data_IF_135651771113
#
_entry.id   IF_135651771113
#
_cell.length_a   1.000
_cell.length_b   1.000
_cell.length_c   1.000
_cell.angle_alpha   90.00
_cell.angle_beta   90.00
_cell.angle_gamma   90.00
#
_symmetry.space_group_name_H-M   'P 1'
#
loop_
_entity.id
_entity.type
_entity.pdbx_description
1 polymer ?
#
# COMPACT_ATOMS: atom_id res chain seq x y z
N UNK A 1 -11.77 4.04 14.20
CA UNK A 1 -12.96 3.32 14.32
C UNK A 1 -13.79 3.67 13.12
N UNK A 2 -14.07 2.71 12.70
CA UNK A 2 -15.60 2.93 11.60
C UNK A 2 -16.80 3.18 12.57
N UNK A 3 -17.54 3.88 12.02
CA UNK A 3 -18.75 3.98 12.55
C UNK A 3 -19.54 2.90 12.58
N UNK A 4 -20.50 2.26 13.65
CA UNK A 4 -21.10 0.85 13.36
C UNK A 4 -22.47 1.37 12.52
N UNK A 5 -22.45 2.52 12.15
CA UNK A 5 -23.68 2.67 10.67
C UNK A 5 -23.01 2.52 9.73
N UNK A 6 -21.73 2.74 9.24
CA UNK A 6 -21.08 3.10 8.31
C UNK A 6 -20.80 1.65 7.84
N UNK A 7 -20.22 0.54 8.82
CA UNK A 7 -20.35 -1.03 8.94
C UNK A 7 -21.64 -1.60 8.05
N UNK A 8 -22.32 -1.21 8.65
CA UNK A 8 -24.33 -1.52 8.14
C UNK A 8 -24.46 -1.19 6.77
N UNK A 9 -23.52 -0.52 6.19
CA UNK A 9 -24.24 0.09 4.68
C UNK A 9 -25.06 1.57 5.00
N UNK A 10 -24.66 2.10 6.55
CA UNK A 10 -25.68 3.42 6.00
C UNK A 10 -25.00 4.52 6.39
N UNK A 11 -25.30 5.17 4.99
CA UNK A 11 -24.97 7.21 4.96
C UNK A 11 -25.49 7.70 5.77
N UNK A 12 -24.59 8.04 6.28
CA UNK A 12 -25.15 9.16 7.29
C UNK A 12 -24.64 10.24 7.31
N UNK A 13 -25.64 11.28 7.74
CA UNK A 13 -24.90 13.10 7.96
C UNK A 13 -25.45 13.48 9.17
N UNK A 14 -25.83 14.60 9.25
CA UNK A 14 -25.63 15.69 10.49
C UNK A 14 -26.93 14.77 11.25
N UNK A 15 -27.90 14.61 10.70
CA UNK A 15 -29.51 14.79 11.10
C UNK A 15 -29.83 13.09 10.52
N UNK A 16 -29.62 12.97 9.36
CA UNK A 16 -30.49 11.76 8.54
C UNK A 16 -29.50 10.99 7.99
N UNK A 17 -29.99 9.54 7.94
CA UNK A 17 -29.20 8.56 7.24
C UNK A 17 -30.41 7.98 6.04
N UNK A 18 -29.08 7.37 5.38
CA UNK A 18 -30.16 6.63 4.09
C UNK A 18 -29.60 4.52 4.13
N UNK A 19 -30.18 3.91 4.10
CA UNK A 19 -29.76 2.36 4.15
C UNK A 19 -29.61 2.73 2.38
N UNK A 20 -27.89 2.30 2.33
CA UNK A 20 -27.40 1.83 0.95
C UNK A 20 -28.39 0.95 0.46
N UNK A 21 -28.23 -0.42 1.44
CA UNK A 21 -28.71 -1.73 0.76
C UNK A 21 -30.43 -1.83 0.23
N UNK A 22 -30.97 -1.32 1.61
CA UNK A 22 -32.30 -1.36 1.26
C UNK A 22 -33.13 -0.02 0.97
N UNK A 23 -32.38 0.97 0.75
CA UNK A 23 -32.91 2.25 -0.12
C UNK A 23 -34.23 2.89 0.63
N UNK A 24 -33.38 3.13 1.83
CA UNK A 24 -34.57 4.09 2.66
C UNK A 24 -34.30 4.91 3.04
N UNK A 25 -34.81 5.78 3.80
CA UNK A 25 -34.92 7.26 4.76
C UNK A 25 -34.80 6.86 6.14
N UNK A 26 -34.05 6.97 7.13
CA UNK A 26 -33.94 6.98 8.45
C UNK A 26 -33.92 8.38 8.97
N UNK A 27 -35.19 8.64 9.71
CA UNK A 27 -35.19 9.79 10.17
C UNK A 27 -34.36 10.39 11.54
N UNK A 28 -33.55 9.54 12.06
CA UNK A 28 -32.39 9.54 13.20
C UNK A 28 -32.06 8.51 13.82
N UNK A 29 -30.97 8.66 14.34
CA UNK A 29 -30.05 7.78 15.13
C UNK A 29 -31.03 6.10 15.54
N UNK A 30 -32.29 6.74 16.56
CA UNK A 30 -33.08 5.05 17.09
C UNK A 30 -33.67 4.52 15.88
N UNK A 31 -34.37 5.13 14.80
CA UNK A 31 -34.73 4.57 13.55
C UNK A 31 -33.65 3.66 12.98
N UNK A 32 -32.70 4.07 12.60
CA UNK A 32 -31.22 3.66 12.08
C UNK A 32 -31.08 1.93 13.25
N UNK A 33 -30.82 2.19 14.26
CA UNK A 33 -30.52 1.00 15.25
C UNK A 33 -31.47 0.13 15.06
N UNK A 34 -32.99 0.63 14.89
CA UNK A 34 -33.88 -0.59 14.66
C UNK A 34 -34.27 -0.92 13.77
N UNK A 35 -33.66 -0.51 12.49
CA UNK A 35 -33.60 -0.76 11.34
C UNK A 35 -32.42 -1.84 10.68
N UNK A 36 -31.08 -1.40 11.58
CA UNK A 36 -30.03 -2.25 11.06
C UNK A 36 -29.99 -3.77 11.99
N UNK A 37 -31.29 -4.01 12.95
CA UNK A 37 -31.20 -5.15 13.45
C UNK A 37 -31.79 -5.54 12.82
N UNK A 38 -32.91 -5.78 12.04
CA UNK A 38 -34.07 -5.94 11.60
C UNK A 38 -33.30 -6.93 10.37
N UNK A 39 -34.31 -7.85 10.05
CA UNK A 39 -34.05 -9.35 9.51
C UNK A 39 -33.58 -9.26 7.77
N UNK A 40 -34.84 -8.85 7.19
CA UNK A 40 -34.24 -8.06 6.18
C UNK A 40 -32.89 -7.12 5.55
N UNK A 41 -32.99 -6.26 6.75
CA UNK A 41 -31.47 -5.43 6.11
C UNK A 41 -30.71 -6.21 6.71
N UNK A 42 -30.18 -7.20 7.20
CA UNK A 42 -29.11 -8.16 7.42
C UNK A 42 -28.87 -8.98 6.39
N UNK A 43 -29.85 -9.90 5.86
CA UNK A 43 -29.96 -10.70 4.20
C UNK A 43 -29.73 -9.91 3.12
N UNK A 44 -30.16 -8.18 2.96
CA UNK A 44 -29.40 -7.45 2.33
C UNK A 44 -28.33 -7.06 2.41
N UNK A 45 -27.46 -6.62 3.65
CA UNK A 45 -26.33 -6.41 3.53
C UNK A 45 -25.21 -7.45 3.75
N UNK A 46 -25.76 -8.87 4.02
CA UNK A 46 -24.81 -10.04 3.74
C UNK A 46 -24.62 -10.41 1.72
N UNK A 47 -25.75 -9.90 1.14
CA UNK A 47 -26.22 -10.28 0.11
C UNK A 47 -25.20 -8.97 -0.87
N UNK A 48 -24.80 -7.94 0.06
CA UNK A 48 -23.72 -6.83 -0.47
C UNK A 48 -22.30 -6.95 -0.16
N UNK A 49 -21.94 -7.47 -1.27
CA UNK A 49 -20.43 -8.09 -1.49
C UNK A 49 -19.41 -7.00 -1.53
N UNK A 50 -18.34 -6.90 -0.55
CA UNK A 50 -16.80 -6.38 -0.71
C UNK A 50 -16.74 -6.50 -2.64
N UNK A 51 -15.98 -4.84 -3.30
CA UNK A 51 -15.38 -5.21 -4.23
C UNK A 51 -14.36 -5.66 -4.25
N UNK A 52 -13.82 -6.95 -4.91
CA UNK A 52 -12.71 -7.98 -4.85
C UNK A 52 -11.18 -6.87 -4.79
N UNK A 53 -11.22 -6.08 -5.71
CA UNK A 53 -9.96 -4.98 -5.88
C UNK A 53 -9.88 -3.90 -4.59
N UNK A 54 -10.67 -3.66 -3.85
CA UNK A 54 -11.08 -3.16 -2.67
C UNK A 54 -11.46 -3.35 -1.02
N UNK A 55 -11.35 -4.84 -0.65
CA UNK A 55 -11.82 -5.28 -0.04
C UNK A 55 -10.59 -4.72 1.41
N UNK A 56 -9.61 -4.21 1.16
CA UNK A 56 -8.95 -3.68 1.86
C UNK A 56 -9.28 -2.41 2.25
N UNK A 57 -10.12 -1.88 1.62
CA UNK A 57 -10.61 -0.07 1.60
C UNK A 57 -11.86 -0.34 1.91
N UNK A 58 -12.66 -1.10 2.22
CA UNK A 58 -13.55 -1.49 2.44
C UNK A 58 -14.84 -1.14 1.66
N UNK A 59 -14.63 -1.26 0.39
CA UNK A 59 -15.74 -0.62 -0.62
C UNK A 59 -16.55 -1.82 -0.39
N UNK A 60 -17.94 -1.63 -0.79
CA UNK A 60 -18.98 -2.12 -0.91
C UNK A 60 -19.55 -1.95 -1.90
N UNK A 61 -20.08 -2.82 -2.74
CA UNK A 61 -21.48 -3.07 -4.22
C UNK A 61 -22.34 -2.95 -2.72
N UNK A 62 -23.15 -1.51 -3.22
CA UNK A 62 -24.94 -1.65 -3.21
C UNK A 62 -25.66 -1.68 -4.08
N UNK A 63 -27.03 -1.35 -3.78
CA UNK A 63 -28.10 -1.24 -4.91
C UNK A 63 -27.86 -0.69 -6.02
N UNK A 64 -27.33 0.60 -5.31
CA UNK A 64 -27.00 1.78 -7.37
C UNK A 64 -25.68 2.10 -7.32
N UNK A 65 -24.72 1.73 -6.80
CA UNK A 65 -23.46 2.18 -6.52
C UNK A 65 -22.07 1.45 -5.64
N UNK A 66 -21.32 1.92 -4.90
CA UNK A 66 -20.30 1.58 -4.34
C UNK A 66 -20.37 2.25 -3.15
N UNK A 67 -19.88 1.92 -2.10
CA UNK A 67 -20.03 2.73 -0.90
C UNK A 67 -18.62 1.82 0.03
N UNK A 68 -17.82 3.15 0.44
CA UNK A 68 -16.80 3.36 1.54
C UNK A 68 -16.75 3.25 2.66
N UNK A 69 -17.04 2.06 3.35
CA UNK A 69 -17.05 2.35 5.05
C UNK A 69 -16.45 2.40 5.96
N UNK A 70 -15.21 2.94 5.59
CA UNK A 70 -13.79 3.82 6.02
C UNK A 70 -14.35 5.49 6.00
N UNK A 71 -14.54 5.90 4.97
CA UNK A 71 -14.78 7.20 4.66
C UNK A 71 -16.24 7.62 4.57
N UNK A 72 -17.33 6.86 5.29
CA UNK A 72 -18.67 7.36 5.07
C UNK A 72 -19.08 7.70 3.25
N UNK A 73 -18.46 7.19 2.29
CA UNK A 73 -18.36 8.02 0.98
C UNK A 73 -19.20 7.23 0.11
N UNK A 74 -20.20 7.48 -0.67
CA UNK A 74 -21.04 6.88 -1.71
C UNK A 74 -20.65 7.17 -3.30
N UNK A 75 -20.55 6.01 -4.11
CA UNK A 75 -19.99 6.73 -5.49
C UNK A 75 -21.12 6.36 -6.54
N UNK A 76 -21.34 6.84 -7.64
CA UNK A 76 -22.10 6.07 -8.16
C UNK A 76 -21.73 5.22 -9.22
N UNK A 77 -20.14 4.90 -9.78
CA UNK A 77 -19.47 3.91 -10.58
C UNK A 77 -18.42 3.97 -9.60
N UNK A 78 -17.51 2.74 -10.30
CA UNK A 78 -16.36 2.22 -10.04
C UNK A 78 -15.30 2.55 -9.83
N UNK A 79 -15.31 3.74 -10.88
CA UNK A 79 -13.94 4.53 -11.52
C UNK A 79 -13.65 6.01 -10.20
N UNK A 80 -14.97 6.49 -9.53
CA UNK A 80 -14.91 7.21 -8.51
C UNK A 80 -13.97 6.54 -7.10
N UNK A 81 -14.76 5.12 -6.98
CA UNK A 81 -14.29 4.48 -5.81
C UNK A 81 -12.51 4.23 -6.09
N UNK A 82 -11.85 4.48 -7.15
CA UNK A 82 -10.61 4.23 -7.93
C UNK A 82 -9.40 5.53 -7.59
N UNK A 83 -10.34 6.41 -7.87
CA UNK A 83 -9.95 7.84 -7.33
C UNK A 83 -10.21 8.53 -5.67
N UNK A 84 -10.97 7.64 -5.46
CA UNK A 84 -11.33 7.92 -3.95
C UNK A 84 -10.13 6.83 -2.78
N UNK A 85 -9.82 5.85 -3.29
CA UNK A 85 -9.09 4.78 -2.73
C UNK A 85 -7.47 5.81 -2.64
N UNK A 86 -7.21 6.59 -3.66
CA UNK A 86 -5.81 7.27 -3.77
C UNK A 86 -5.58 8.71 -3.00
N UNK A 87 -6.94 9.20 -2.70
CA UNK A 87 -7.35 10.84 -1.82
C UNK A 87 -6.62 10.29 -0.57
N UNK A 88 -5.88 11.66 0.18
CA UNK A 88 -5.26 11.51 1.15
C UNK A 88 -6.12 11.06 2.43
N UNK A 89 -7.47 11.84 2.64
CA UNK A 89 -8.32 11.20 3.63
C UNK A 89 -8.78 10.09 3.91
N UNK A 90 -8.85 9.00 2.07
CA UNK A 90 -9.03 7.65 2.46
C UNK A 90 -7.86 6.81 2.97
N UNK A 91 -6.76 7.55 2.89
CA UNK A 91 -5.59 6.70 3.49
C UNK A 91 -5.28 6.74 4.79
N UNK A 92 -6.07 8.27 5.54
CA UNK A 92 -5.84 8.28 6.75
C UNK A 92 -6.96 7.84 7.42
N UNK A 93 -8.27 7.55 6.74
CA UNK A 93 -9.22 7.09 7.75
C UNK A 93 -8.97 5.38 7.52
N UNK A 94 -8.45 4.83 6.78
CA UNK A 94 -7.77 3.68 6.21
C UNK A 94 -7.02 3.22 7.68
N UNK A 95 -5.76 3.69 7.58
CA UNK A 95 -4.70 4.19 8.35
C UNK A 95 -5.06 3.96 10.01
N UNK A 96 -6.18 5.09 10.38
CA UNK A 96 -6.74 5.00 11.60
C UNK A 96 -7.32 4.00 12.31
N UNK A 97 -8.46 2.47 11.38
CA UNK A 97 -8.18 1.32 11.89
C UNK A 97 -7.07 0.61 12.02
N UNK A 98 -6.18 0.73 11.80
CA UNK A 98 -4.95 -0.63 11.72
C UNK A 98 -4.26 0.43 12.76
N UNK A 99 -4.77 1.40 13.99
CA UNK A 99 -4.37 1.31 15.43
C UNK A 99 -5.03 0.42 16.20
N UNK A 100 -4.27 -0.10 17.65
CA UNK A 100 -5.05 -1.04 18.24
C UNK A 100 -4.28 -0.81 19.46
N UNK A 101 -4.70 -0.13 20.78
CA UNK A 101 -4.33 0.05 21.65
C UNK A 101 -4.02 -1.40 22.77
N UNK A 102 -2.12 -1.30 23.27
CA UNK A 102 -1.91 -2.33 23.86
C UNK A 102 -2.05 -1.80 25.37
N UNK A 103 -2.26 -3.37 26.21
CA UNK A 103 -2.14 -2.99 27.51
C UNK A 103 -1.46 -2.50 28.54
N UNK A 104 -0.13 -2.21 27.83
CA UNK A 104 0.74 -1.37 28.34
C UNK A 104 1.25 0.36 28.06
N UNK A 105 -0.08 0.46 27.24
CA UNK A 105 0.09 1.73 26.80
C UNK A 105 0.49 2.17 25.55
N UNK A 106 1.43 1.02 24.33
CA UNK A 106 1.76 1.30 23.77
C UNK A 106 1.01 1.39 22.83
N UNK A 107 0.85 1.79 21.81
CA UNK A 107 0.15 1.81 20.28
C UNK A 107 0.67 0.27 19.14
N UNK A 108 0.08 -0.50 18.49
CA UNK A 108 0.39 -0.93 17.21
C UNK A 108 -0.39 -0.61 16.16
N UNK A 109 0.13 -0.77 14.82
CA UNK A 109 0.22 -0.04 13.85
C UNK A 109 0.26 -0.98 12.75
N UNK A 110 -0.71 -2.19 12.18
CA UNK A 110 -0.23 -3.30 11.41
C UNK A 110 1.08 -4.34 11.97
N UNK A 111 0.46 -4.41 13.52
CA UNK A 111 0.92 -5.22 14.26
C UNK A 111 2.56 -4.88 14.77
N UNK A 112 2.85 -3.55 13.88
CA UNK A 112 4.33 -2.71 14.66
C UNK A 112 4.24 -2.30 16.01
N UNK A 113 4.77 -2.94 17.09
CA UNK A 113 4.38 -1.59 17.92
C UNK A 113 5.20 -0.39 17.99
N UNK A 114 4.30 0.51 18.47
CA UNK A 114 4.91 1.94 18.16
C UNK A 114 5.27 2.05 20.38
N UNK A 115 6.32 2.49 20.42
CA UNK A 115 6.87 2.72 21.59
C UNK A 115 5.71 3.80 22.63
N UNK A 116 5.56 3.73 23.91
CA UNK A 116 5.05 4.48 24.21
C UNK A 116 5.38 5.86 24.47
N UNK A 117 6.45 5.99 24.38
CA UNK A 117 7.38 7.35 24.02
C UNK A 117 7.04 7.95 23.05
N UNK A 118 7.19 7.07 21.73
CA UNK A 118 7.39 7.79 20.14
C UNK A 118 5.54 8.18 20.10
N UNK A 119 4.49 7.42 20.75
CA UNK A 119 3.57 7.74 20.51
C UNK A 119 3.10 8.78 21.08
N UNK A 120 3.80 9.52 22.48
CA UNK A 120 3.48 10.47 23.30
C UNK A 120 4.65 11.60 22.73
N UNK A 121 5.35 11.67 21.79
CA UNK A 121 6.50 12.11 21.41
C UNK A 121 7.16 13.12 22.18
N UNK A 122 7.75 11.77 23.11
CA UNK A 122 8.61 11.76 24.20
C UNK A 122 10.31 11.55 23.54
N UNK A 123 11.16 12.50 23.79
CA UNK A 123 12.39 12.42 23.21
C UNK A 123 13.42 12.75 24.30
N UNK A 124 14.35 11.84 24.94
CA UNK A 124 15.16 12.06 26.44
C UNK A 124 14.00 12.10 27.46
N UNK A 125 14.26 13.92 28.01
CA UNK A 125 13.23 14.30 28.86
C UNK A 125 12.07 15.50 28.15
N UNK A 126 12.14 15.27 26.65
CA UNK A 126 11.59 16.32 26.87
C UNK A 126 10.00 16.01 25.84
N UNK A 127 8.95 16.70 25.60
CA UNK A 127 7.89 16.73 24.85
C UNK A 127 8.07 17.26 23.84
N UNK A 128 8.03 16.75 22.89
CA UNK A 128 8.13 17.36 21.17
C UNK A 128 6.74 18.29 20.82
N UNK A 129 5.78 17.66 21.30
CA UNK A 129 4.40 17.96 21.40
C UNK A 129 4.02 19.02 22.11
N UNK A 130 4.14 19.08 22.97
CA UNK A 130 4.22 19.77 24.17
C UNK A 130 4.98 21.04 23.79
N UNK A 131 6.49 20.47 23.50
CA UNK A 131 7.37 21.74 23.49
C UNK A 131 7.96 22.06 24.40
N UNK A 132 7.90 20.88 26.17
CA UNK A 132 8.49 21.68 27.16
C UNK A 132 9.14 20.41 27.47
N UNK A 133 10.07 20.64 29.02
CA UNK A 133 11.01 19.15 29.76
C UNK A 133 9.68 18.72 30.75
N UNK A 134 10.27 17.85 31.42
CA UNK A 134 9.22 16.86 32.46
C UNK A 134 9.95 16.46 33.38
N UNK A 135 9.88 16.49 34.53
CA UNK A 135 10.37 15.32 35.55
C UNK A 135 9.88 14.20 35.77
N UNK A 136 8.69 13.46 34.84
CA UNK A 136 7.97 12.78 35.38
C UNK A 136 7.21 12.05 34.14
N UNK A 137 7.30 11.01 33.42
CA UNK A 137 6.89 11.10 31.98
C UNK A 137 5.26 10.97 32.51
N UNK A 138 4.88 9.57 33.42
CA UNK A 138 3.75 9.10 34.01
C UNK A 138 3.23 10.54 33.96
N UNK A 139 3.10 11.50 34.45
CA UNK A 139 2.59 12.44 35.17
C UNK A 139 2.75 13.87 33.72
N UNK A 140 3.22 13.75 33.40
CA UNK A 140 3.35 14.26 31.87
C UNK A 140 2.26 13.49 31.18
N UNK A 141 2.68 12.52 30.70
CA UNK A 141 1.68 11.95 29.46
C UNK A 141 0.11 11.97 29.37
N UNK A 142 -0.03 12.01 31.07
CA UNK A 142 -1.55 11.82 31.78
C UNK A 142 -2.16 12.96 32.04
N UNK A 143 -1.53 14.14 31.71
CA UNK A 143 -1.64 15.57 31.85
C UNK A 143 -2.88 15.76 31.01
N UNK A 144 -3.43 17.03 31.43
CA UNK A 144 -5.22 17.29 30.20
C UNK A 144 -4.34 18.04 29.08
N UNK A 145 -3.27 19.01 29.72
CA UNK A 145 -2.51 19.23 28.33
C UNK A 145 -1.85 19.01 27.37
N UNK A 146 -1.51 17.97 27.87
CA UNK A 146 -0.74 16.58 26.83
C UNK A 146 -1.29 15.95 26.39
N UNK A 147 -2.48 15.49 26.59
CA UNK A 147 -3.86 14.69 25.68
C UNK A 147 -4.87 15.58 25.38
N UNK A 148 -4.57 16.54 25.59
CA UNK A 148 -5.40 17.82 24.60
C UNK A 148 -4.47 17.89 23.36
N UNK A 149 -3.03 18.51 23.63
CA UNK A 149 -2.32 18.39 22.24
C UNK A 149 -2.17 17.17 21.91
N UNK A 150 -1.80 16.40 21.95
CA UNK A 150 -1.55 14.64 21.06
C UNK A 150 -3.02 14.39 20.26
N UNK A 151 -4.40 14.99 20.64
CA UNK A 151 -5.31 14.87 19.82
C UNK A 151 -5.04 15.93 18.86
N UNK A 152 -4.89 17.09 19.14
CA UNK A 152 -4.89 18.17 17.80
C UNK A 152 -3.53 17.44 17.09
N UNK A 153 -2.38 17.19 17.53
CA UNK A 153 -1.55 16.96 16.17
C UNK A 153 -1.82 15.49 15.44
N UNK A 154 -2.12 15.33 14.12
CA UNK A 154 -2.11 14.59 13.34
C UNK A 154 -1.08 13.52 13.61
N UNK A 155 -1.60 12.17 13.23
CA UNK A 155 -0.91 11.08 12.67
C UNK A 155 -0.74 11.51 11.30
N UNK A 156 0.10 11.03 10.11
CA UNK A 156 0.53 11.14 8.67
C UNK A 156 0.67 9.59 8.35
N UNK A 157 -0.08 9.02 7.02
CA UNK A 157 0.92 7.94 6.74
C UNK A 157 1.52 8.11 5.32
N UNK A 158 3.10 8.00 5.30
CA UNK A 158 3.39 7.74 4.23
C UNK A 158 3.53 6.51 3.84
N UNK A 159 4.99 6.74 2.36
CA UNK A 159 5.01 5.38 1.80
C UNK A 159 5.55 4.54 2.14
N UNK A 160 5.62 3.51 2.22
CA UNK A 160 6.22 2.11 2.69
C UNK A 160 5.95 1.73 3.95
N UNK A 161 4.52 2.22 4.49
CA UNK A 161 4.09 2.16 5.93
C UNK A 161 4.53 2.69 6.92
N UNK A 162 5.31 3.94 6.57
CA UNK A 162 6.25 4.98 7.12
C UNK A 162 4.98 5.51 7.84
N UNK A 163 4.91 5.94 9.44
CA UNK A 163 4.08 6.64 10.29
C UNK A 163 4.96 7.71 10.80
N UNK A 164 4.22 9.11 11.12
CA UNK A 164 4.95 10.24 11.08
C UNK A 164 4.23 11.39 11.82
N UNK A 165 4.14 11.99 12.37
CA UNK A 165 3.64 13.39 13.18
C UNK A 165 4.55 14.87 12.36
N UNK A 166 3.59 15.15 11.64
CA UNK A 166 4.34 16.77 11.39
C UNK A 166 4.08 17.68 11.92
N UNK A 167 5.32 18.64 12.38
CA UNK A 167 5.74 19.78 13.49
C UNK A 167 5.74 20.76 12.64
N UNK A 168 5.84 22.05 13.36
CA UNK A 168 5.73 23.51 12.64
C UNK A 168 7.02 23.55 11.95
N UNK A 169 8.07 22.56 11.87
CA UNK A 169 9.29 23.09 10.94
C UNK A 169 10.02 21.44 10.95
N UNK A 170 9.51 20.61 11.61
CA UNK A 170 10.04 19.05 11.36
C UNK A 170 9.24 18.28 11.46
N UNK A 171 9.53 16.77 11.47
CA UNK A 171 8.69 15.54 11.28
C UNK A 171 9.46 14.35 12.51
N UNK A 172 8.61 13.96 13.41
CA UNK A 172 8.77 13.05 13.62
C UNK A 172 8.47 11.77 13.79
N UNK A 173 9.41 10.39 13.01
CA UNK A 173 9.37 9.34 12.57
C UNK A 173 9.15 8.40 14.00
N UNK A 174 7.33 7.79 13.57
CA UNK A 174 6.68 6.89 15.43
C UNK A 174 7.56 5.69 14.89
N UNK A 175 8.11 5.26 14.08
CA UNK A 175 8.68 3.98 14.00
C UNK A 175 9.84 3.97 14.78
N UNK A 176 11.06 5.42 14.41
CA UNK A 176 12.17 5.72 14.68
C UNK A 176 12.73 6.03 16.18
N UNK A 177 11.19 6.81 16.44
CA UNK A 177 11.44 8.08 17.75
C UNK A 177 12.16 9.08 17.16
N UNK A 178 12.31 9.70 16.10
CA UNK A 178 13.05 10.68 15.67
C UNK A 178 13.01 11.73 14.90
N UNK A 179 13.50 12.78 15.52
CA UNK A 179 12.93 14.08 14.28
C UNK A 179 13.93 14.43 13.44
N UNK A 180 13.19 15.11 12.45
CA UNK A 180 14.13 15.52 11.06
C UNK A 180 13.26 16.68 11.13
N UNK A 181 14.34 17.84 10.39
CA UNK A 181 14.13 18.88 9.80
C UNK A 181 14.20 18.47 7.91
N UNK A 182 12.62 18.97 7.86
CA UNK A 182 12.87 18.87 6.23
C UNK A 182 14.14 19.88 5.75
N UNK A 183 14.93 19.13 4.53
CA UNK A 183 15.62 20.30 3.58
C UNK A 183 15.26 20.81 2.55
N UNK A 184 13.73 20.69 2.27
CA UNK A 184 12.85 21.85 1.36
C UNK A 184 11.86 22.33 1.43
N UNK A 185 11.54 22.42 2.50
CA UNK A 185 10.04 22.29 3.43
C UNK A 185 8.81 21.27 2.95
N UNK A 186 9.16 20.30 2.54
CA UNK A 186 7.97 19.35 1.87
C UNK A 186 8.52 18.41 2.77
N UNK A 187 7.93 18.10 3.63
CA UNK A 187 7.82 16.95 4.79
C UNK A 187 7.51 15.88 4.04
N UNK A 188 6.00 15.49 3.31
CA UNK A 188 6.29 14.28 2.60
C UNK A 188 7.47 13.80 2.17
N UNK A 189 8.04 14.47 1.47
CA UNK A 189 9.39 14.10 0.34
C UNK A 189 10.66 14.00 1.70
N UNK A 190 10.70 14.49 2.43
CA UNK A 190 11.72 14.45 3.54
C UNK A 190 11.41 12.86 4.51
N UNK A 191 10.10 12.62 4.56
CA UNK A 191 9.61 11.48 5.45
C UNK A 191 9.81 10.02 4.42
N UNK A 192 9.40 10.10 2.66
CA UNK A 192 9.42 9.51 1.75
C UNK A 192 10.80 9.04 1.65
N UNK A 193 12.12 9.82 2.00
CA UNK A 193 13.39 9.54 1.86
C UNK A 193 13.60 8.94 3.12
N UNK A 194 13.28 9.49 4.18
CA UNK A 194 13.91 8.59 5.34
C UNK A 194 13.21 7.23 5.76
N UNK A 195 12.35 6.80 5.33
CA UNK A 195 11.74 5.38 5.16
C UNK A 195 12.54 4.38 4.23
N UNK A 196 13.17 4.95 3.35
CA UNK A 196 14.13 4.49 2.11
C UNK A 196 15.02 4.33 2.39
N UNK A 197 15.87 4.74 3.78
CA UNK A 197 16.72 4.33 4.49
C UNK A 197 17.56 3.18 5.05
N UNK A 198 18.33 2.70 4.54
CA UNK A 198 18.63 1.34 5.66
C UNK A 198 18.63 1.52 7.20
N UNK A 199 18.58 2.31 8.07
CA UNK A 199 18.13 2.59 9.49
C UNK A 199 16.80 2.07 9.55
N UNK A 200 16.04 3.02 8.91
CA UNK A 200 14.55 2.32 8.84
C UNK A 200 13.97 1.68 8.79
N UNK A 201 14.71 1.01 7.56
CA UNK A 201 14.28 -0.48 7.28
C UNK A 201 14.41 -1.44 8.51
N UNK A 202 16.13 -1.40 8.61
CA UNK A 202 16.69 -2.09 9.80
C UNK A 202 15.46 -2.21 11.02
N UNK A 203 15.33 -1.05 11.83
CA UNK A 203 14.53 -0.91 12.66
C UNK A 203 12.87 -1.30 12.57
N UNK A 204 12.74 -1.14 11.52
CA UNK A 204 10.84 -1.48 10.97
C UNK A 204 10.69 -2.98 11.03
N UNK A 205 12.16 -3.78 10.17
CA UNK A 205 12.04 -5.19 10.16
C UNK A 205 11.97 -5.82 11.19
N UNK A 206 13.12 -5.28 12.07
CA UNK A 206 13.59 -6.06 13.88
C UNK A 206 11.88 -5.91 14.63
N UNK A 207 11.45 -4.74 14.44
CA UNK A 207 9.99 -3.86 14.95
C UNK A 207 8.88 -5.54 14.65
N UNK A 208 8.80 -5.54 13.34
CA UNK A 208 7.70 -6.80 12.66
C UNK A 208 8.22 -8.13 12.78
N UNK A 209 9.29 -8.43 13.04
CA UNK A 209 10.36 -9.92 13.15
C UNK A 209 9.51 -10.23 15.42
N UNK A 210 9.84 -8.87 15.52
CA UNK A 210 9.63 -9.37 17.24
C UNK A 210 7.95 -9.30 17.57
N UNK A 211 6.67 -8.89 16.97
CA UNK A 211 6.20 -8.82 17.04
C UNK A 211 5.10 -10.04 16.08
N UNK A 212 5.33 -10.82 14.93
CA UNK A 212 5.40 -11.70 14.24
C UNK A 212 5.89 -13.19 15.89
N UNK A 213 6.56 -13.26 16.26
CA UNK A 213 7.29 -13.97 17.24
C UNK A 213 6.16 -14.13 18.53
N UNK A 214 5.80 -12.60 18.91
CA UNK A 214 4.87 -12.77 19.85
C UNK A 214 3.72 -13.48 19.61
N UNK A 215 2.99 -13.16 18.18
CA UNK A 215 1.56 -13.65 17.55
C UNK A 215 1.71 -15.11 17.55
N UNK A 216 2.90 -16.08 17.86
CA UNK A 216 2.99 -16.98 17.25
C UNK A 216 3.24 -17.66 18.72
N UNK A 217 3.71 -16.96 19.91
CA UNK A 217 3.70 -17.54 21.26
C UNK A 217 1.57 -17.94 21.43
N UNK A 218 1.48 -16.55 21.47
CA UNK A 218 -0.06 -16.75 22.09
C UNK A 218 -0.79 -17.94 21.20
N UNK A 219 -0.47 -17.99 20.52
CA UNK A 219 -1.26 -19.35 19.26
C UNK A 219 -0.85 -20.37 20.02
N UNK A 220 0.31 -20.60 20.20
CA UNK A 220 0.63 -21.85 21.23
C UNK A 220 -0.21 -21.89 22.33
N UNK A 221 0.12 -21.08 23.24
CA UNK A 221 -0.80 -20.74 24.16
C UNK A 221 -2.44 -21.48 24.27
N UNK A 222 -3.05 -20.76 23.14
CA UNK A 222 -4.60 -20.88 23.10
C UNK A 222 -4.95 -21.96 22.88
N UNK A 223 -4.21 -22.78 21.90
CA UNK A 223 -4.30 -24.45 21.49
C UNK A 223 -4.38 -25.37 22.21
N UNK A 224 -2.92 -25.11 23.79
CA UNK A 224 -2.89 -25.83 24.37
C UNK A 224 -3.66 -26.39 25.40
N UNK A 225 -4.45 -25.04 25.62
CA UNK A 225 -5.78 -24.93 26.62
C UNK A 225 -6.68 -25.99 25.82
N UNK A 226 -7.29 -26.28 24.99
CA UNK A 226 -8.03 -26.70 24.20
C UNK A 226 -7.74 -28.19 24.40
N UNK A 227 -7.00 -28.75 23.95
CA UNK A 227 -6.45 -30.28 23.79
C UNK A 227 -6.54 -31.07 24.98
N UNK A 228 -6.88 -30.81 26.16
CA UNK A 228 -7.62 -30.88 27.37
C UNK A 228 -8.93 -31.98 27.96
N UNK A 229 -9.91 -31.41 26.70
CA UNK A 229 -11.24 -31.49 26.95
C UNK A 229 -11.63 -32.37 25.91
N UNK A 230 -11.25 -32.88 25.12
CA UNK A 230 -11.76 -33.79 24.07
C UNK A 230 -11.18 -35.23 23.95
N UNK A 231 -10.84 -36.16 25.10
CA UNK A 231 -10.98 -37.46 24.84
C UNK A 231 -11.68 -38.38 25.81
N UNK A 232 -12.76 -38.06 25.02
CA UNK A 232 -14.02 -39.35 25.51
C UNK A 232 -15.42 -39.71 24.36
N UNK A 233 -15.41 -38.77 23.51
CA UNK A 233 -16.45 -39.54 22.18
C UNK A 233 -15.95 -39.85 20.63
N UNK A 234 -14.66 -39.53 20.27
CA UNK A 234 -14.23 -40.21 18.65
C UNK A 234 -13.35 -41.46 18.77
N UNK A 235 -13.53 -42.80 18.88
CA UNK A 235 -13.33 -43.40 18.69
C UNK A 235 -14.65 -43.97 17.82
N UNK A 236 -14.82 -43.67 17.08
CA UNK A 236 -15.68 -44.70 15.97
C UNK A 236 -16.18 -43.87 14.44
N UNK A 237 -14.69 -43.93 13.74
CA UNK A 237 -14.87 -43.43 12.87
C UNK A 237 -13.32 -43.51 12.03
N UNK A 238 -12.72 -44.30 11.90
CA UNK A 238 -11.24 -44.88 10.70
C UNK A 238 -11.67 -46.00 10.11
N UNK A 239 -12.30 -45.73 8.66
CA UNK A 239 -11.76 -46.70 7.63
C UNK A 239 -12.41 -46.23 6.66
N UNK A 240 -11.76 -45.94 5.82
CA UNK A 240 -11.87 -45.98 3.87
C UNK A 240 -11.97 -44.28 3.58
N UNK A 241 -10.63 -44.14 3.06
CA UNK A 241 -9.93 -43.53 1.72
C UNK A 241 -8.80 -43.18 1.44
N UNK A 242 -7.78 -43.91 0.95
CA UNK A 242 -6.80 -44.08 0.63
C UNK A 242 -6.68 -43.25 -0.95
N UNK A 243 -5.67 -42.94 -1.62
CA UNK A 243 -5.39 -42.09 -2.88
C UNK A 243 -5.74 -40.89 -3.11
N UNK A 244 -4.88 -39.75 -2.61
CA UNK A 244 -4.27 -38.67 -3.74
C UNK A 244 -3.49 -38.20 -3.63
N UNK A 245 -1.83 -38.56 -3.73
CA UNK A 245 -1.26 -37.97 -3.75
C UNK A 245 -1.34 -36.74 -4.79
N UNK A 246 -1.06 -35.66 -4.46
CA UNK A 246 -1.07 -34.41 -5.15
C UNK A 246 0.55 -33.95 -4.38
N UNK A 247 1.35 -33.49 -5.31
CA UNK A 247 2.51 -33.18 -4.51
C UNK A 247 2.32 -32.46 -3.77
N UNK A 248 3.30 -31.95 -2.98
CA UNK A 248 3.61 -31.06 -1.86
C UNK A 248 4.88 -30.28 -2.61
N UNK A 249 4.17 -29.50 -3.43
CA UNK A 249 5.00 -28.03 -3.80
C UNK A 249 5.58 -27.58 -2.63
N UNK A 250 6.34 -27.86 -1.38
CA UNK A 250 7.40 -26.79 -0.76
C UNK A 250 8.33 -25.86 -1.87
N UNK A 251 7.44 -24.81 -2.61
CA UNK A 251 8.08 -23.75 -3.28
C UNK A 251 8.65 -22.77 -2.02
N UNK A 252 9.95 -22.81 -2.26
CA UNK A 252 11.15 -22.06 -1.96
C UNK A 252 11.11 -21.09 -2.86
N UNK A 253 9.92 -20.39 -3.34
CA UNK A 253 9.20 -19.28 -3.92
C UNK A 253 10.26 -17.81 -3.82
N UNK A 254 11.58 -17.82 -3.92
CA UNK A 254 12.66 -17.01 -4.12
C UNK A 254 12.23 -15.29 -4.28
N UNK A 255 10.71 -15.15 -4.52
CA UNK A 255 9.90 -14.20 -4.11
C UNK A 255 9.60 -13.38 -6.20
N UNK A 256 10.02 -14.34 -7.31
CA UNK A 256 10.17 -14.27 -8.73
C UNK A 256 9.07 -14.51 -9.40
N UNK A 257 8.20 -13.87 -9.87
CA UNK A 257 7.19 -13.92 -10.18
C UNK A 257 7.07 -13.58 -11.81
N UNK A 258 7.12 -14.73 -13.07
CA UNK A 258 7.19 -14.42 -14.64
C UNK A 258 5.56 -13.88 -14.85
N UNK A 259 5.33 -13.38 -15.52
CA UNK A 259 4.46 -12.70 -15.78
C UNK A 259 4.12 -12.48 -17.68
N UNK A 260 2.79 -12.66 -17.88
CA UNK A 260 2.95 -12.11 -19.46
C UNK A 260 2.77 -10.42 -19.61
N UNK A 261 2.91 -9.73 -20.56
CA UNK A 261 2.80 -8.35 -20.18
C UNK A 261 0.88 -7.89 -20.64
N UNK A 262 0.47 -8.93 -20.73
CA UNK A 262 -1.06 -8.22 -20.30
C UNK A 262 -1.31 -8.35 -18.96
N UNK A 263 -0.97 -9.60 -18.35
CA UNK A 263 -1.39 -10.07 -16.83
C UNK A 263 -0.60 -9.07 -16.05
N UNK A 264 0.59 -8.02 -16.17
CA UNK A 264 1.09 -6.87 -15.31
C UNK A 264 0.09 -5.62 -15.85
N UNK A 265 0.06 -5.51 -17.28
CA UNK A 265 -0.55 -4.43 -17.60
C UNK A 265 -1.85 -4.06 -17.77
N UNK A 266 -2.62 -3.61 -16.71
CA UNK A 266 -4.24 -3.90 -17.31
C UNK A 266 -4.47 -2.48 -17.74
N UNK A 267 -3.61 -1.22 -17.43
CA UNK A 267 -4.12 -0.19 -17.88
C UNK A 267 -2.31 1.05 -18.29
N UNK A 268 -3.04 1.54 -19.47
CA UNK A 268 -1.28 2.54 -19.22
C UNK A 268 -1.85 3.92 -20.27
N UNK A 269 -1.43 5.03 -20.04
CA UNK A 269 -1.73 6.04 -20.77
C UNK A 269 0.03 7.19 -21.06
N UNK A 270 -0.12 7.55 -22.30
CA UNK A 270 1.27 8.27 -22.25
C UNK A 270 1.44 9.97 -21.28
N UNK A 271 2.19 10.67 -20.66
CA UNK A 271 1.79 12.24 -20.35
C UNK A 271 2.95 12.68 -21.31
N UNK A 272 2.99 14.08 -20.87
CA UNK A 272 3.76 15.42 -20.97
C UNK A 272 4.39 14.92 -19.81
N UNK A 273 6.00 14.64 -20.17
CA UNK A 273 7.07 14.59 -18.91
C UNK A 273 7.23 16.03 -18.51
N UNK A 274 7.69 15.79 -17.28
CA UNK A 274 7.82 17.31 -16.70
C UNK A 274 9.36 17.98 -17.06
N UNK A 275 10.49 16.57 -17.74
CA UNK A 275 11.49 17.14 -17.78
C UNK A 275 11.66 17.19 -19.19
N UNK A 276 12.50 18.47 -19.96
CA UNK A 276 13.05 18.68 -21.31
C UNK A 276 11.82 18.16 -22.36
N UNK A 277 10.67 18.11 -22.45
CA UNK A 277 9.99 17.83 -23.44
C UNK A 277 9.50 16.50 -23.40
N UNK A 278 10.39 15.28 -22.87
CA UNK A 278 10.31 13.72 -22.65
C UNK A 278 8.42 13.29 -22.69
N UNK A 279 8.46 12.15 -23.56
CA UNK A 279 7.25 11.62 -23.02
C UNK A 279 7.35 10.47 -21.81
N UNK A 280 6.46 10.27 -20.91
CA UNK A 280 6.28 9.39 -19.96
C UNK A 280 5.20 8.72 -20.25
N UNK A 281 4.89 6.95 -19.71
CA UNK A 281 3.90 6.20 -19.92
C UNK A 281 4.13 6.18 -18.41
N UNK A 282 2.61 6.13 -18.20
CA UNK A 282 1.75 6.02 -16.56
C UNK A 282 1.34 4.19 -16.68
N UNK A 283 1.31 3.31 -16.22
CA UNK A 283 1.42 2.16 -16.04
C UNK A 283 0.47 1.76 -14.50
N UNK A 284 -0.55 1.16 -14.92
CA UNK A 284 -1.58 0.59 -13.93
C UNK A 284 -1.89 1.70 -12.61
N UNK A 285 -1.83 2.77 -13.00
CA UNK A 285 -1.80 3.96 -12.25
C UNK A 285 -0.97 4.16 -10.78
N UNK A 286 0.27 3.25 -11.45
CA UNK A 286 1.24 3.03 -9.92
C UNK A 286 2.44 3.37 -10.14
N UNK A 287 3.04 3.34 -11.37
CA UNK A 287 4.16 3.00 -12.23
C UNK A 287 4.31 4.08 -13.42
N UNK A 288 5.68 4.55 -13.04
CA UNK A 288 5.94 5.70 -14.69
C UNK A 288 7.15 5.71 -14.99
N UNK A 289 7.66 5.24 -16.38
CA UNK A 289 8.78 5.05 -17.00
C UNK A 289 8.82 6.11 -18.23
N UNK A 290 9.83 6.18 -18.55
CA UNK A 290 10.21 7.26 -19.94
C UNK A 290 9.59 6.40 -21.07
N UNK A 291 8.97 7.41 -22.10
CA UNK A 291 8.52 6.56 -23.51
C UNK A 291 9.40 5.62 -23.79
N UNK A 292 10.69 6.31 -24.46
CA UNK A 292 11.82 4.45 -24.80
C UNK A 292 11.61 3.59 -23.76
N UNK A 293 12.10 3.68 -22.60
CA UNK A 293 12.20 2.68 -21.54
C UNK A 293 11.00 1.75 -22.00
N UNK A 294 9.56 2.09 -22.14
CA UNK A 294 8.27 1.60 -21.84
C UNK A 294 8.10 0.90 -23.30
N UNK A 295 8.81 1.36 -24.29
CA UNK A 295 8.94 0.05 -25.54
C UNK A 295 10.65 -0.50 -25.45
N UNK A 296 11.41 -0.59 -24.51
CA UNK A 296 12.65 -1.04 -24.64
C UNK A 296 13.67 -0.74 -25.88
N UNK A 297 13.29 0.74 -26.05
CA UNK A 297 14.17 1.54 -26.71
C UNK A 297 15.35 1.79 -25.72
N UNK A 298 16.64 1.67 -25.96
CA UNK A 298 18.09 2.29 -25.39
C UNK A 298 18.90 2.80 -26.50
N UNK A 299 19.10 4.02 -25.94
CA UNK A 299 20.36 5.01 -26.83
C UNK A 299 21.47 4.73 -25.85
N UNK A 300 22.37 3.78 -26.35
CA UNK A 300 24.40 3.95 -26.02
C UNK A 300 24.99 4.85 -26.73
N UNK A 301 25.32 4.25 -27.57
CA UNK A 301 25.68 5.02 -29.56
C UNK A 301 24.74 5.41 -30.34
N UNK A 302 23.79 4.24 -31.09
CA UNK A 302 23.24 4.52 -31.67
C UNK A 302 21.41 3.86 -31.11
N UNK A 303 20.37 4.77 -31.37
CA UNK A 303 19.28 3.76 -31.11
C UNK A 303 18.72 2.22 -31.27
N UNK A 304 18.42 2.01 -29.97
CA UNK A 304 17.87 0.01 -30.23
C UNK A 304 17.00 -0.10 -29.94
N UNK A 305 15.92 -1.15 -30.26
CA UNK A 305 15.42 -1.61 -29.78
C UNK A 305 15.94 -3.41 -29.34
N UNK A 306 15.69 -3.16 -28.02
CA UNK A 306 16.18 -4.50 -27.47
C UNK A 306 15.75 -5.42 -27.31
N UNK A 307 14.02 -5.58 -27.63
CA UNK A 307 13.17 -7.06 -27.86
C UNK A 307 13.77 -6.89 -29.26
N UNK A 308 13.12 -6.65 -30.48
CA UNK A 308 13.35 -6.73 -32.25
C UNK A 308 14.62 -6.84 -32.55
N UNK A 309 15.65 -6.61 -31.77
CA UNK A 309 17.25 -6.52 -31.78
C UNK A 309 17.71 -5.66 -33.05
N UNK A 310 16.64 -4.70 -32.97
CA UNK A 310 17.30 -3.66 -34.54
C UNK A 310 17.54 -2.86 -34.00
N UNK A 311 18.54 -2.21 -34.37
CA UNK A 311 19.42 -0.80 -34.78
C UNK A 311 17.86 0.31 -35.38
N UNK A 312 17.94 1.74 -34.93
CA UNK A 312 16.89 2.64 -35.29
C UNK A 312 17.54 3.72 -35.73
N UNK A 313 17.40 4.71 -35.91
CA UNK A 313 17.66 6.04 -36.63
C UNK A 313 16.63 6.72 -35.75
N UNK A 314 17.09 7.68 -35.77
CA UNK A 314 16.07 8.66 -34.97
C UNK A 314 14.33 9.10 -35.37
N UNK A 315 14.12 9.10 -37.31
CA UNK A 315 13.23 9.13 -37.62
C UNK A 315 12.27 8.11 -37.49
N UNK A 316 12.90 7.02 -37.66
CA UNK A 316 12.54 5.38 -37.87
C UNK A 316 11.63 5.20 -35.99
N UNK A 317 12.54 5.60 -35.18
CA UNK A 317 11.52 5.24 -33.90
C UNK A 317 9.69 5.43 -33.40
N UNK A 318 9.70 6.49 -33.73
CA UNK A 318 7.53 6.37 -34.03
C UNK A 318 7.29 5.19 -34.85
N UNK A 319 7.75 4.81 -36.40
CA UNK A 319 7.37 4.31 -36.82
C UNK A 319 7.60 2.55 -36.69
N UNK A 320 8.77 2.65 -36.07
CA UNK A 320 8.81 1.06 -35.16
C UNK A 320 8.42 0.69 -33.91
N UNK A 321 7.89 1.47 -33.46
CA UNK A 321 7.10 1.40 -32.10
C UNK A 321 5.68 1.19 -32.18
N UNK A 322 5.28 1.61 -33.33
CA UNK A 322 3.63 1.31 -33.83
C UNK A 322 3.26 0.58 -34.97
N UNK A 323 4.43 -0.50 -35.19
CA UNK A 323 4.70 -1.28 -36.44
C UNK A 323 4.09 -2.88 -35.29
N UNK A 324 2.98 -3.59 -36.12
CA UNK A 324 2.62 -5.03 -36.32
C UNK A 324 3.33 -5.82 -35.12
N UNK A 325 4.68 -6.18 -35.96
CA UNK A 325 6.01 -6.52 -35.42
C UNK A 325 6.49 -6.22 -33.79
N UNK A 326 6.52 -4.91 -33.93
CA UNK A 326 7.07 -4.06 -32.35
C UNK A 326 5.62 -4.72 -31.17
N UNK A 327 4.75 -4.19 -31.49
CA UNK A 327 3.58 -4.81 -31.13
C UNK A 327 3.33 -6.61 -30.45
N UNK A 328 3.61 -7.64 -31.49
CA UNK A 328 3.74 -8.76 -30.86
C UNK A 328 4.80 -8.97 -30.20
N UNK A 329 6.07 -8.52 -30.51
CA UNK A 329 7.09 -9.14 -29.60
C UNK A 329 7.34 -8.04 -28.54
N UNK A 330 6.84 -7.31 -27.74
CA UNK A 330 6.16 -6.56 -26.59
C UNK A 330 5.22 -7.13 -25.91
N UNK A 331 4.22 -7.91 -26.99
CA UNK A 331 3.14 -9.01 -26.44
C UNK A 331 3.92 -10.04 -25.60
N UNK A 332 5.06 -10.75 -26.15
CA UNK A 332 5.72 -12.03 -25.83
C UNK A 332 6.62 -11.97 -24.93
N UNK A 333 6.80 -10.58 -24.87
CA UNK A 333 8.13 -10.19 -23.78
C UNK A 333 7.38 -10.47 -21.92
N UNK A 334 8.44 -11.23 -21.12
CA UNK A 334 8.02 -11.79 -20.08
C UNK A 334 8.16 -10.48 -19.08
N UNK A 335 7.35 -9.86 -18.35
CA UNK A 335 7.80 -9.27 -17.55
C UNK A 335 7.99 -10.14 -15.83
N UNK A 336 9.18 -9.71 -15.28
CA UNK A 336 9.50 -10.95 -14.23
C UNK A 336 8.83 -9.85 -13.08
N UNK A 337 8.37 -10.08 -11.77
CA UNK A 337 8.50 -9.44 -10.46
C UNK A 337 9.38 -9.93 -9.88
N UNK A 338 10.35 -8.97 -9.18
CA UNK A 338 11.08 -9.49 -7.82
C UNK A 338 10.85 -8.45 -6.38
N UNK A 339 9.69 -9.34 -6.07
CA UNK A 339 9.19 -8.92 -4.44
C UNK A 339 10.36 -8.64 -3.67
N UNK A 340 11.14 -9.54 -3.53
CA UNK A 340 12.78 -9.60 -2.22
C UNK A 340 13.09 -7.97 -2.92
N UNK A 341 12.77 -7.54 -4.40
CA UNK A 341 13.50 -6.05 -4.18
C UNK A 341 12.64 -5.00 -3.61
N UNK A 342 11.65 -5.04 -3.26
CA UNK A 342 10.79 -4.25 -3.08
C UNK A 342 9.96 -3.70 -4.36
N UNK A 343 9.15 -5.46 -4.44
CA UNK A 343 8.16 -5.20 -6.08
C UNK A 343 8.65 -4.29 -7.05
N UNK A 344 10.02 -4.87 -7.29
CA UNK A 344 10.52 -4.66 -8.95
C UNK A 344 9.84 -5.07 -9.86
N UNK A 345 10.33 -4.52 -10.66
CA UNK A 345 9.68 -5.03 -11.99
C UNK A 345 11.05 -5.06 -13.33
N UNK A 346 11.16 -6.08 -13.95
CA UNK A 346 11.94 -5.68 -15.17
C UNK A 346 11.41 -6.70 -16.39
N UNK A 347 12.33 -6.61 -17.25
CA UNK A 347 11.56 -7.71 -18.74
C UNK A 347 13.00 -8.36 -19.48
N UNK A 348 12.73 -10.05 -19.31
CA UNK A 348 13.40 -10.61 -20.32
C UNK A 348 13.00 -10.42 -21.84
N UNK A 349 14.00 -9.31 -22.34
CA UNK A 349 13.77 -9.23 -23.67
C UNK A 349 14.51 -10.04 -24.49
N UNK A 350 15.25 -10.96 -24.30
CA UNK A 350 16.02 -11.89 -25.06
C UNK A 350 16.38 -13.11 -23.93
N UNK A 351 16.47 -14.25 -24.29
CA UNK A 351 17.27 -15.41 -23.17
C UNK A 351 18.31 -14.68 -22.84
N UNK A 352 17.90 -14.69 -20.76
CA UNK A 352 19.07 -13.98 -20.01
C UNK A 352 19.53 -12.51 -20.33
N UNK A 353 19.15 -11.94 -21.19
CA UNK A 353 19.14 -10.24 -21.14
C UNK A 353 17.98 -9.37 -20.72
N UNK A 354 18.17 -9.13 -19.86
CA UNK A 354 16.69 -8.43 -18.67
C UNK A 354 16.96 -6.72 -18.96
N UNK A 355 15.99 -6.36 -19.10
CA UNK A 355 15.82 -4.72 -19.09
C UNK A 355 15.08 -4.11 -17.41
N UNK A 356 15.68 -3.04 -16.95
CA UNK A 356 15.36 -2.55 -16.46
C UNK A 356 14.27 -1.22 -16.28
N UNK A 357 13.00 -1.33 -16.46
CA UNK A 357 12.09 0.02 -16.82
C UNK A 357 12.38 1.42 -16.39
N UNK A 358 12.71 1.30 -15.26
CA UNK A 358 13.49 2.87 -14.37
C UNK A 358 14.60 3.36 -14.92
N UNK A 359 15.48 2.62 -15.24
CA UNK A 359 16.84 3.14 -15.52
C UNK A 359 16.94 3.28 -17.01
N UNK A 360 16.03 2.31 -18.00
CA UNK A 360 16.30 1.96 -19.41
C UNK A 360 17.24 1.82 -19.97
N UNK A 361 18.08 0.26 -18.80
CA UNK A 361 19.44 -0.39 -19.40
C UNK A 361 18.90 -1.94 -19.55
N UNK A 362 19.94 -2.24 -20.06
CA UNK A 362 20.02 -3.43 -20.53
C UNK A 362 21.11 -4.24 -19.48
N UNK A 363 20.86 -5.48 -19.11
CA UNK A 363 22.19 -6.03 -18.52
C UNK A 363 21.80 -7.76 -18.68
N UNK A 364 22.85 -8.62 -19.20
CA UNK A 364 23.05 -9.60 -18.92
C UNK A 364 23.45 -11.05 -17.62
N UNK A 365 22.65 -11.81 -17.62
CA UNK A 365 22.20 -12.62 -16.75
C UNK A 365 21.91 -11.92 -15.46
N UNK A 366 20.94 -13.16 -14.69
CA UNK A 366 19.97 -12.51 -13.86
C UNK A 366 20.59 -12.06 -12.31
N UNK A 367 21.75 -12.48 -12.12
CA UNK A 367 22.76 -12.05 -11.23
C UNK A 367 23.32 -10.67 -11.59
N UNK A 368 23.34 -10.19 -12.30
CA UNK A 368 24.00 -8.83 -12.90
C UNK A 368 22.95 -8.01 -12.81
N UNK A 369 21.36 -8.07 -13.10
CA UNK A 369 20.27 -7.25 -13.32
C UNK A 369 20.02 -6.78 -11.61
N UNK A 370 20.12 -8.23 -11.09
CA UNK A 370 19.95 -8.12 -9.53
C UNK A 370 20.90 -6.90 -8.85
N UNK A 371 22.27 -7.48 -8.93
CA UNK A 371 23.51 -6.25 -8.56
C UNK A 371 22.98 -5.20 -8.96
N UNK A 372 22.35 -4.85 -10.16
CA UNK A 372 22.29 -3.11 -10.67
C UNK A 372 20.77 -2.74 -9.87
N UNK A 373 19.94 -3.36 -10.11
CA UNK A 373 18.88 -3.32 -8.72
C UNK A 373 18.93 -2.65 -7.44
N UNK A 374 20.52 -3.23 -7.13
CA UNK A 374 20.90 -2.84 -5.34
C UNK A 374 21.37 -1.38 -5.62
N UNK A 375 22.06 -0.81 -6.91
CA UNK A 375 22.93 0.25 -6.76
C UNK A 375 22.28 1.23 -6.32
N UNK A 376 22.34 2.79 -6.62
CA UNK A 376 22.47 4.09 -5.98
C UNK A 376 21.59 4.73 -7.22
N UNK A 377 22.06 4.25 -8.29
CA UNK A 377 21.69 4.85 -9.37
C UNK A 377 20.09 4.55 -9.73
N UNK A 378 19.61 3.46 -9.30
CA UNK A 378 18.52 2.72 -9.73
C UNK A 378 17.70 2.97 -8.55
N UNK A 379 17.93 2.93 -7.19
CA UNK A 379 17.44 3.34 -6.60
C UNK A 379 16.68 5.27 -7.10
N UNK A 380 17.53 6.03 -7.14
CA UNK A 380 17.86 7.25 -7.51
C UNK A 380 16.73 7.68 -9.27
N UNK A 381 16.64 6.21 -9.91
CA UNK A 381 15.86 6.52 -11.12
C UNK A 381 14.34 6.27 -10.93
N UNK A 382 14.19 5.26 -9.50
CA UNK A 382 12.92 4.72 -9.06
C UNK A 382 12.09 6.16 -8.39
N UNK A 383 13.15 6.68 -7.26
CA UNK A 383 12.57 7.71 -6.79
C UNK A 383 12.09 8.61 -7.55
N UNK A 384 12.98 8.97 -8.61
CA UNK A 384 12.51 10.03 -9.89
C UNK A 384 11.54 9.75 -10.17
N UNK A 385 10.90 8.29 -11.06
CA UNK A 385 10.07 7.98 -11.33
C UNK A 385 8.81 8.43 -10.49
N UNK A 386 8.75 7.84 -9.00
CA UNK A 386 7.76 8.36 -7.95
C UNK A 386 7.20 9.81 -7.75
N UNK A 387 8.33 10.50 -7.91
CA UNK A 387 8.05 11.86 -7.87
C UNK A 387 7.23 12.51 -9.15
N UNK A 388 8.11 12.24 -10.29
CA UNK A 388 7.08 12.19 -11.86
C UNK A 388 5.72 11.94 -11.80
N UNK A 389 5.40 10.71 -11.10
CA UNK A 389 4.27 9.73 -10.95
C UNK A 389 3.28 10.92 -10.01
N UNK A 390 3.67 10.91 -8.94
CA UNK A 390 2.95 12.43 -7.71
C UNK A 390 2.87 13.61 -8.36
N UNK A 391 3.61 13.84 -9.27
CA UNK A 391 3.38 15.49 -9.48
C UNK A 391 2.31 15.21 -10.69
N UNK A 392 2.51 14.08 -11.50
CA UNK A 392 1.55 14.20 -12.53
C UNK A 392 -0.03 13.69 -11.72
N UNK A 393 -0.25 13.33 -10.32
CA UNK A 393 -1.48 13.00 -10.15
C UNK A 393 -1.68 14.38 -8.96
N UNK A 394 -1.30 14.90 -8.95
CA UNK A 394 -1.33 16.47 -8.28
C UNK A 394 -1.83 17.53 -9.45
N UNK A 395 -1.44 17.33 -10.45
CA UNK A 395 -2.10 18.07 -11.29
C UNK A 395 -3.41 17.65 -12.08
N UNK A 396 -3.14 16.27 -11.94
CA UNK A 396 -5.06 15.91 -12.24
C UNK A 396 -5.81 16.44 -11.31
N UNK A 397 -5.56 16.53 -10.13
CA UNK A 397 -6.28 16.98 -8.89
C UNK A 397 -7.25 18.58 -9.46
N UNK A 398 -6.42 19.59 -10.11
CA UNK A 398 -6.62 20.82 -10.55
C UNK A 398 -7.48 20.81 -11.06
N UNK A 399 -7.35 19.93 -12.28
CA UNK A 399 -8.34 19.39 -13.66
C UNK A 399 -10.10 19.36 -13.15
#
# INVERSE_FOLDING_TARGET
>A
MTSNFSQNAILFGTLQSYCLVCECYLAGKRDTIRHISKDDHKTNLEASIFVEEFTTDQIRKVKKGFFCELCNKYFSTIIQGRLHVSDGEHVRNKGVQLFQRMENGMVSYKNIPITKEAWNGIIENKCIICDTEFDSLESHITSQEHLFQLVQVDVEFGAYNGLYRVLENAFQCLTCNEVYTPVNTNVEASATTHFLESKHKRIYDKLAKAANEQLQVNDKRTNKGKSRGLNAKNALSRQLSSDSSLANEDDNDDGIKMLSIEKFINDFYAIKGTSLGGKDVVINTKIIVGLSSFYCITKLDTWKCEICDLTLNSDDIDAHRLSQKHEAAMSDTPVILIQAAGNEFIREVRPEVYHCGFCNIVEQGMDTILKHLNTADHKQSRISAAWRLHEHMLVKKLE
#
